data_IF_729378985836
#
_entry.id   IF_729378985836
#
_cell.length_a   1.000
_cell.length_b   1.000
_cell.length_c   1.000
_cell.angle_alpha   90.00
_cell.angle_beta   90.00
_cell.angle_gamma   90.00
#
_symmetry.space_group_name_H-M   'P 1'
#
loop_
_entity.id
_entity.type
_entity.pdbx_description
1 polymer ?
#
# COMPACT_ATOMS: atom_id res chain seq x y z
N UNK A 1 -25.70 27.34 72.97
CA UNK A 1 -26.80 27.54 72.66
C UNK A 1 -27.62 28.88 71.82
N UNK A 2 -27.89 28.70 70.30
CA UNK A 2 -27.86 28.23 69.31
C UNK A 2 -26.64 28.77 68.23
N UNK A 3 -26.18 28.06 67.12
CA UNK A 3 -25.32 28.57 66.21
C UNK A 3 -26.22 28.07 65.09
N UNK A 4 -26.31 29.13 64.06
CA UNK A 4 -27.41 28.73 62.72
C UNK A 4 -26.95 29.41 61.50
N UNK A 5 -26.42 28.39 60.44
CA UNK A 5 -26.77 28.12 59.20
C UNK A 5 -25.62 29.21 58.28
N UNK A 6 -24.65 29.07 57.87
CA UNK A 6 -24.40 28.95 55.97
C UNK A 6 -23.75 28.07 55.54
N UNK A 7 -24.29 27.43 54.75
CA UNK A 7 -24.10 26.36 53.67
C UNK A 7 -24.06 26.80 52.33
N UNK A 8 -22.42 27.21 52.06
CA UNK A 8 -22.24 27.57 50.27
C UNK A 8 -22.50 26.46 49.62
N UNK A 9 -23.23 26.55 48.52
CA UNK A 9 -23.52 26.09 47.12
C UNK A 9 -22.41 26.84 46.24
N UNK A 10 -21.19 25.14 45.53
CA UNK A 10 -20.81 25.84 44.68
C UNK A 10 -20.86 24.54 43.58
N UNK A 11 -21.76 24.84 42.57
CA UNK A 11 -21.75 24.01 41.43
C UNK A 11 -21.36 24.70 40.15
N UNK A 12 -20.15 23.76 40.40
CA UNK A 12 -19.05 24.14 38.87
C UNK A 12 -19.54 23.71 37.76
N UNK A 13 -20.41 24.53 36.68
CA UNK A 13 -20.59 23.52 35.54
C UNK A 13 -18.92 23.34 34.83
N UNK A 14 -19.07 21.75 34.48
CA UNK A 14 -17.62 21.24 33.15
C UNK A 14 -18.41 20.35 32.34
N UNK A 15 -19.36 20.71 31.47
CA UNK A 15 -20.13 20.71 30.62
C UNK A 15 -19.43 21.15 28.93
N UNK A 16 -18.26 21.69 28.20
CA UNK A 16 -18.37 22.20 27.20
C UNK A 16 -16.96 22.29 26.68
N UNK A 17 -16.26 21.14 27.27
CA UNK A 17 -14.47 20.78 26.14
C UNK A 17 -15.09 19.34 25.58
N UNK A 18 -15.94 18.58 25.86
CA UNK A 18 -16.27 17.59 25.05
C UNK A 18 -16.40 17.79 23.92
N UNK A 19 -17.77 18.72 23.09
CA UNK A 19 -18.40 19.25 22.34
C UNK A 19 -17.58 19.53 21.02
N UNK A 20 -16.11 20.30 21.07
CA UNK A 20 -15.75 21.05 20.38
C UNK A 20 -14.71 19.74 19.46
N UNK A 21 -14.06 19.20 20.78
CA UNK A 21 -13.49 18.26 19.45
C UNK A 21 -13.79 17.15 18.15
N UNK A 22 -15.39 16.59 19.06
CA UNK A 22 -15.99 16.02 17.79
C UNK A 22 -16.75 16.84 16.61
N UNK A 23 -16.69 18.11 16.92
CA UNK A 23 -17.13 18.68 15.73
C UNK A 23 -16.14 19.11 14.85
N UNK A 24 -14.72 19.44 14.91
CA UNK A 24 -14.00 19.63 14.51
C UNK A 24 -13.19 18.01 13.63
N UNK A 25 -12.95 17.56 14.49
CA UNK A 25 -13.10 15.70 13.54
C UNK A 25 -13.99 15.68 12.79
N UNK A 26 -15.46 15.98 12.93
CA UNK A 26 -16.68 15.62 11.73
C UNK A 26 -16.55 16.50 10.64
N UNK A 27 -15.54 17.91 11.12
CA UNK A 27 -16.02 18.62 9.69
C UNK A 27 -14.23 18.66 9.15
N UNK A 28 -13.59 18.33 9.20
CA UNK A 28 -12.17 17.80 8.44
C UNK A 28 -12.53 16.50 7.83
N UNK A 29 -13.24 15.88 8.14
CA UNK A 29 -14.10 14.13 7.42
C UNK A 29 -14.48 15.08 5.64
N UNK A 30 -15.40 15.94 6.49
CA UNK A 30 -16.39 16.08 5.20
C UNK A 30 -15.72 17.36 4.53
N UNK A 31 -14.59 18.50 4.77
CA UNK A 31 -13.76 18.52 4.15
C UNK A 31 -13.16 17.92 3.18
N UNK A 32 -12.14 16.65 3.47
CA UNK A 32 -11.93 15.87 2.79
C UNK A 32 -12.75 14.57 1.51
N UNK A 33 -13.83 14.66 2.17
CA UNK A 33 -14.73 14.15 1.51
C UNK A 33 -15.06 15.24 -0.05
N UNK A 34 -15.21 16.38 0.35
CA UNK A 34 -15.86 16.99 -0.70
C UNK A 34 -14.65 17.07 -1.41
N UNK A 35 -13.41 16.99 -1.08
CA UNK A 35 -12.46 17.01 -2.23
C UNK A 35 -11.63 15.94 -2.77
N UNK A 36 -12.52 15.03 -2.35
CA UNK A 36 -12.36 13.59 -2.91
C UNK A 36 -13.62 13.01 -4.07
N UNK A 37 -14.86 13.81 -3.85
CA UNK A 37 -15.84 13.72 -4.76
C UNK A 37 -15.64 14.83 -5.80
N UNK A 38 -15.21 16.04 -5.55
CA UNK A 38 -14.79 17.05 -6.62
C UNK A 38 -13.45 16.62 -7.62
N UNK A 39 -12.53 15.45 -7.23
CA UNK A 39 -11.83 15.03 -8.46
C UNK A 39 -12.61 13.59 -9.10
N UNK A 40 -13.44 13.31 -8.58
CA UNK A 40 -14.37 11.95 -8.88
C UNK A 40 -15.39 12.54 -9.64
N UNK A 41 -15.85 13.39 -9.64
CA UNK A 41 -16.97 14.00 -10.55
C UNK A 41 -16.26 15.00 -11.80
N UNK A 42 -14.89 15.79 -11.24
CA UNK A 42 -14.37 16.65 -12.66
C UNK A 42 -12.99 16.07 -13.32
N UNK A 43 -12.59 15.03 -12.38
CA UNK A 43 -11.30 14.72 -12.88
C UNK A 43 -11.17 13.33 -13.16
N UNK A 44 -11.86 12.38 -12.70
CA UNK A 44 -11.85 10.59 -12.78
C UNK A 44 -11.96 10.26 -14.28
N UNK A 45 -11.01 9.37 -14.66
CA UNK A 45 -11.83 8.78 -15.79
C UNK A 45 -13.00 8.17 -15.71
N UNK A 46 -13.77 8.10 -15.23
CA UNK A 46 -15.15 7.45 -15.07
C UNK A 46 -16.03 8.86 -15.42
N UNK A 47 -15.53 10.21 -14.60
CA UNK A 47 -16.13 11.67 -15.38
C UNK A 47 -15.71 11.59 -16.28
N UNK A 48 -14.87 11.42 -17.09
CA UNK A 48 -14.22 11.91 -18.63
C UNK A 48 -15.20 10.95 -18.95
N UNK A 49 -15.22 9.68 -19.07
CA UNK A 49 -15.89 8.44 -19.62
C UNK A 49 -17.48 9.07 -19.98
N UNK A 50 -18.17 9.44 -18.89
CA UNK A 50 -19.70 10.33 -18.61
C UNK A 50 -19.71 11.60 -20.14
N UNK A 51 -18.64 12.38 -19.21
CA UNK A 51 -18.53 13.64 -20.44
C UNK A 51 -18.48 13.10 -22.21
N UNK A 52 -17.82 12.56 -22.58
CA UNK A 52 -17.82 12.35 -23.70
C UNK A 52 -18.85 11.47 -24.34
N UNK A 53 -19.51 10.57 -23.32
CA UNK A 53 -20.60 9.45 -23.80
C UNK A 53 -21.63 10.55 -24.49
N UNK A 54 -22.33 9.43 -25.63
CA UNK A 54 -23.74 10.06 -26.27
C UNK A 54 -24.56 9.41 -25.37
N UNK A 55 -24.55 9.03 -24.08
CA UNK A 55 -25.79 8.68 -23.54
C UNK A 55 -26.50 10.04 -22.90
N UNK A 56 -27.40 10.11 -22.79
CA UNK A 56 -28.32 11.31 -22.31
C UNK A 56 -28.97 11.02 -20.98
N UNK A 57 -28.83 9.86 -20.68
CA UNK A 57 -29.00 9.67 -19.07
C UNK A 57 -28.46 9.70 -18.48
N UNK A 58 -27.16 8.76 -19.00
CA UNK A 58 -26.00 9.21 -17.80
C UNK A 58 -25.65 10.25 -17.78
N UNK A 59 -25.66 11.62 -19.02
CA UNK A 59 -25.30 12.90 -18.59
C UNK A 59 -26.11 13.47 -17.31
N UNK A 60 -27.59 13.61 -17.74
CA UNK A 60 -28.22 13.77 -16.63
C UNK A 60 -27.93 13.68 -15.03
N UNK A 61 -27.81 12.42 -15.10
CA UNK A 61 -27.68 11.95 -13.54
C UNK A 61 -26.32 12.13 -13.24
N UNK A 62 -25.23 12.83 -13.85
CA UNK A 62 -23.82 13.40 -14.02
C UNK A 62 -24.49 15.17 -13.45
N UNK A 63 -25.33 15.43 -14.46
CA UNK A 63 -25.74 17.08 -14.35
C UNK A 63 -26.40 17.22 -12.57
N UNK A 64 -26.96 15.86 -12.10
CA UNK A 64 -27.58 15.52 -10.63
C UNK A 64 -26.70 15.59 -9.40
N UNK A 65 -25.90 14.74 -9.55
CA UNK A 65 -24.48 14.83 -9.13
C UNK A 65 -24.13 15.68 -8.06
N UNK A 66 -23.77 16.45 -9.37
CA UNK A 66 -23.07 18.37 -9.68
C UNK A 66 -23.35 19.19 -8.67
N UNK A 67 -25.47 19.31 -9.40
CA UNK A 67 -25.91 19.55 -8.32
C UNK A 67 -26.02 19.48 -6.91
N UNK A 68 -25.73 18.41 -6.37
CA UNK A 68 -26.06 17.67 -5.16
C UNK A 68 -24.69 17.93 -4.68
N UNK A 69 -23.45 18.04 -5.41
CA UNK A 69 -22.55 18.15 -4.71
C UNK A 69 -22.25 19.62 -4.54
N UNK A 70 -23.14 20.91 -4.94
CA UNK A 70 -22.73 21.92 -4.58
C UNK A 70 -23.72 22.60 -3.88
N UNK A 71 -24.91 21.74 -3.83
CA UNK A 71 -25.46 21.91 -2.39
C UNK A 71 -24.84 21.67 -1.38
N UNK A 72 -23.88 20.51 -0.94
CA UNK A 72 -23.51 19.43 0.09
C UNK A 72 -22.21 20.76 0.34
N UNK A 73 -21.96 21.18 -1.04
CA UNK A 73 -20.79 22.46 -0.31
C UNK A 73 -21.25 23.84 0.52
N UNK A 74 -22.43 24.34 -0.10
CA UNK A 74 -23.35 25.28 0.28
C UNK A 74 -23.66 24.88 2.20
N UNK A 75 -24.25 23.66 2.23
CA UNK A 75 -24.43 23.10 3.73
C UNK A 75 -23.22 22.91 4.22
N UNK A 76 -22.06 22.41 4.36
CA UNK A 76 -20.72 22.36 4.77
C UNK A 76 -20.40 24.21 5.14
N UNK A 77 -20.29 24.89 4.24
CA UNK A 77 -20.10 26.31 4.36
C UNK A 77 -20.81 26.89 5.58
N UNK A 78 -22.20 26.35 5.85
CA UNK A 78 -23.49 27.02 6.43
C UNK A 78 -22.95 25.66 8.41
N UNK A 79 -22.07 25.43 8.23
CA UNK A 79 -22.22 24.49 9.35
C UNK A 79 -22.97 23.26 9.73
N UNK A 80 -23.75 23.16 8.14
CA UNK A 80 -24.72 22.02 8.44
C UNK A 80 -23.94 20.12 7.85
N UNK A 81 -23.30 20.20 8.94
CA UNK A 81 -22.57 19.08 8.32
C UNK A 81 -23.36 17.57 8.22
N UNK A 82 -24.36 17.08 9.03
CA UNK A 82 -25.30 15.80 8.60
C UNK A 82 -25.52 16.13 7.25
N UNK A 83 -26.25 17.42 6.73
CA UNK A 83 -26.66 17.61 5.35
C UNK A 83 -25.90 17.55 4.41
N UNK A 84 -24.61 18.06 4.52
CA UNK A 84 -23.51 17.98 3.44
C UNK A 84 -23.50 16.38 3.15
N UNK A 85 -23.01 16.19 4.52
CA UNK A 85 -22.77 14.53 4.18
C UNK A 85 -23.31 13.44 3.41
N UNK A 86 -24.98 13.97 3.95
CA UNK A 86 -26.24 13.26 2.79
C UNK A 86 -25.84 13.44 1.77
N UNK A 87 -25.70 14.46 1.64
CA UNK A 87 -25.66 15.03 0.02
C UNK A 87 -24.57 14.84 -0.81
N UNK A 88 -23.36 14.62 -0.11
CA UNK A 88 -22.20 13.83 -0.73
C UNK A 88 -22.27 12.06 -1.33
N UNK A 89 -23.12 11.69 -0.30
CA UNK A 89 -23.41 10.28 -0.04
C UNK A 89 -24.39 10.19 -1.55
N UNK A 90 -25.30 11.18 -1.90
CA UNK A 90 -26.07 10.83 -2.48
C UNK A 90 -25.80 11.35 -4.12
N UNK A 91 -24.44 12.34 -4.19
CA UNK A 91 -24.00 13.04 -5.22
C UNK A 91 -22.85 11.67 -5.92
N UNK A 92 -22.50 10.83 -4.97
CA UNK A 92 -21.31 9.81 -5.41
C UNK A 92 -22.24 8.82 -6.12
N UNK A 93 -23.01 8.20 -5.57
CA UNK A 93 -24.49 7.16 -6.04
C UNK A 93 -24.85 7.42 -7.31
N UNK A 94 -25.02 8.79 -8.12
CA UNK A 94 -25.57 9.07 -8.72
C UNK A 94 -24.75 9.49 -10.04
N UNK A 95 -23.01 9.80 -9.70
CA UNK A 95 -21.95 9.54 -10.26
C UNK A 95 -21.74 8.13 -10.96
N UNK A 96 -21.45 7.27 -10.16
CA UNK A 96 -21.43 6.17 -9.99
C UNK A 96 -22.36 5.33 -11.11
N UNK A 97 -23.70 5.48 -10.93
CA UNK A 97 -24.56 5.37 -11.70
C UNK A 97 -24.55 5.53 -13.43
N UNK A 98 -23.88 6.98 -13.35
CA UNK A 98 -23.75 7.83 -14.73
C UNK A 98 -22.91 7.04 -15.27
N UNK A 99 -21.62 6.90 -14.49
CA UNK A 99 -20.18 6.49 -15.08
C UNK A 99 -20.64 4.77 -15.61
N UNK A 100 -21.49 3.87 -14.76
CA UNK A 100 -22.25 2.47 -15.22
C UNK A 100 -22.92 2.74 -16.14
N UNK A 101 -23.79 3.61 -17.10
CA UNK A 101 -24.28 3.78 -18.03
C UNK A 101 -23.36 4.63 -19.36
N UNK A 102 -22.49 5.08 -18.80
CA UNK A 102 -21.63 5.74 -19.96
C UNK A 102 -20.52 4.51 -20.40
N UNK A 103 -20.29 3.96 -19.57
CA UNK A 103 -19.30 2.82 -19.61
C UNK A 103 -19.88 1.61 -20.72
N UNK A 104 -19.45 1.70 -22.01
CA UNK A 104 -18.87 0.27 -23.27
C UNK A 104 -19.04 -1.09 -22.25
N UNK A 105 -20.18 -2.23 -22.47
CA UNK A 105 -19.59 -3.37 -22.32
C UNK A 105 -18.42 -3.71 -23.04
N UNK A 106 -18.08 -3.48 -24.09
CA UNK A 106 -16.63 -3.77 -24.44
C UNK A 106 -15.37 -3.27 -23.79
N UNK A 107 -15.87 -2.03 -23.37
CA UNK A 107 -14.64 -1.37 -22.41
C UNK A 107 -14.52 -2.52 -21.07
N UNK A 108 -15.22 -3.01 -20.70
CA UNK A 108 -15.67 -3.73 -19.18
C UNK A 108 -14.92 -4.94 -19.60
N UNK A 109 -15.08 -5.99 -20.93
CA UNK A 109 -14.80 -6.87 -21.20
C UNK A 109 -13.22 -6.87 -21.07
N UNK A 110 -13.04 -5.61 -22.67
CA UNK A 110 -11.14 -5.65 -22.68
C UNK A 110 -10.86 -5.39 -21.80
N UNK A 111 -11.07 -4.87 -20.20
CA UNK A 111 -10.44 -4.49 -19.29
C UNK A 111 -10.68 -5.99 -18.11
N UNK A 112 -11.49 -6.86 -17.96
CA UNK A 112 -11.34 -8.15 -17.68
C UNK A 112 -10.39 -9.32 -17.99
N UNK A 113 -10.49 -8.59 -19.47
CA UNK A 113 -9.33 -9.74 -20.23
C UNK A 113 -7.88 -9.37 -20.16
N UNK A 114 -7.65 -7.82 -19.95
CA UNK A 114 -6.21 -7.37 -19.50
C UNK A 114 -5.61 -7.86 -18.07
N UNK A 115 -6.63 -7.80 -17.24
CA UNK A 115 -6.60 -7.79 -15.56
C UNK A 115 -6.29 -9.67 -15.77
N UNK A 116 -6.75 -10.26 -16.60
CA UNK A 116 -7.13 -11.69 -16.13
C UNK A 116 -5.47 -11.95 -17.18
N UNK A 117 -4.89 -11.75 -18.48
CA UNK A 117 -3.65 -11.37 -18.79
C UNK A 117 -2.75 -11.17 -17.89
N UNK A 118 -2.50 -9.90 -16.76
CA UNK A 118 -1.84 -9.62 -15.95
C UNK A 118 -1.39 -10.54 -14.93
N UNK A 119 -2.91 -11.30 -14.50
CA UNK A 119 -2.64 -11.96 -13.13
C UNK A 119 -1.93 -13.46 -13.73
N UNK A 120 -2.68 -14.03 -14.65
CA UNK A 120 -1.96 -15.16 -15.69
C UNK A 120 -0.69 -14.65 -15.39
N UNK A 121 0.08 -13.76 -15.92
CA UNK A 121 1.53 -13.45 -16.22
C UNK A 121 1.86 -13.53 -14.49
N UNK A 122 1.20 -12.91 -13.36
CA UNK A 122 1.94 -13.26 -11.88
C UNK A 122 2.20 -14.44 -11.70
N UNK A 123 0.81 -15.30 -11.73
CA UNK A 123 0.98 -16.34 -11.69
C UNK A 123 2.12 -17.32 -12.01
N UNK A 124 1.96 -17.29 -13.38
CA UNK A 124 3.41 -17.83 -14.24
C UNK A 124 4.83 -17.55 -13.40
N UNK A 125 4.96 -16.54 -13.25
CA UNK A 125 6.38 -15.54 -12.72
C UNK A 125 6.32 -16.57 -11.05
N UNK A 126 4.78 -16.14 -10.30
CA UNK A 126 4.88 -17.02 -8.80
C UNK A 126 4.94 -18.82 -8.89
N UNK A 127 4.58 -19.18 -10.18
CA UNK A 127 5.08 -20.64 -9.96
C UNK A 127 6.54 -20.85 -9.94
N UNK A 128 6.75 -20.54 -11.08
CA UNK A 128 8.46 -20.78 -10.89
C UNK A 128 9.49 -20.18 -9.70
N UNK A 129 8.68 -19.39 -9.13
CA UNK A 129 9.73 -19.03 -8.15
C UNK A 129 8.94 -20.04 -6.97
N UNK A 130 8.07 -20.15 -6.91
CA UNK A 130 7.53 -21.74 -5.85
C UNK A 130 8.67 -22.81 -6.66
N UNK A 131 8.45 -23.22 -7.42
CA UNK A 131 9.34 -24.72 -8.05
C UNK A 131 10.84 -24.34 -7.19
N UNK A 132 11.51 -23.83 -7.36
CA UNK A 132 12.92 -23.04 -7.46
C UNK A 132 12.47 -23.05 -5.92
N UNK A 133 12.12 -22.73 -4.95
CA UNK A 133 12.21 -22.88 -3.70
C UNK A 133 11.66 -23.83 -2.76
N UNK A 134 10.60 -24.94 -3.78
CA UNK A 134 10.36 -26.56 -3.52
C UNK A 134 11.94 -27.25 -3.11
N UNK A 135 12.54 -27.01 -4.82
CA UNK A 135 13.23 -27.72 -5.52
C UNK A 135 14.71 -27.22 -3.90
N UNK A 136 14.79 -26.27 -3.95
CA UNK A 136 16.05 -25.31 -2.97
C UNK A 136 15.60 -26.47 -1.19
N UNK A 137 14.36 -26.82 -0.77
CA UNK A 137 13.72 -27.09 0.52
C UNK A 137 13.30 -28.53 0.42
N UNK A 138 13.91 -29.19 -0.96
CA UNK A 138 13.63 -30.78 -1.42
C UNK A 138 12.10 -31.47 -1.20
N UNK A 139 11.44 -29.84 -1.17
CA UNK A 139 9.98 -30.04 -0.92
C UNK A 139 8.66 -30.88 -2.59
N UNK A 140 9.07 -31.85 -2.58
CA UNK A 140 9.15 -32.94 -3.84
C UNK A 140 7.68 -32.75 -4.16
N UNK A 141 7.39 -33.73 -3.01
CA UNK A 141 5.61 -33.86 -2.72
C UNK A 141 4.89 -33.07 -2.87
N UNK A 142 4.94 -31.74 -1.92
CA UNK A 142 4.13 -30.23 -1.73
C UNK A 142 4.38 -30.11 -3.27
N UNK A 143 5.16 -29.54 -3.87
CA UNK A 143 5.39 -29.44 -5.26
C UNK A 143 4.59 -29.92 -6.04
N UNK A 144 4.53 -31.30 -6.36
CA UNK A 144 3.78 -31.80 -7.47
C UNK A 144 2.32 -31.91 -6.61
N UNK A 145 2.05 -31.79 -5.48
CA UNK A 145 0.32 -31.43 -5.31
C UNK A 145 0.02 -30.19 -5.97
N UNK A 146 0.63 -29.18 -5.47
CA UNK A 146 0.37 -27.81 -5.92
C UNK A 146 0.51 -27.31 -7.47
N UNK A 147 1.36 -27.92 -8.06
CA UNK A 147 1.57 -27.38 -9.76
C UNK A 147 0.40 -28.44 -10.21
N UNK A 148 -0.15 -29.52 -9.70
CA UNK A 148 -1.65 -30.41 -10.44
C UNK A 148 -2.87 -29.25 -9.90
N UNK A 149 -2.80 -29.02 -8.59
CA UNK A 149 -4.15 -27.84 -8.63
C UNK A 149 -3.94 -26.83 -9.31
N UNK A 150 -2.71 -26.09 -9.47
CA UNK A 150 -2.29 -24.84 -10.02
C UNK A 150 -2.83 -25.32 -11.58
N UNK A 151 -2.47 -26.43 -12.42
CA UNK A 151 -2.82 -26.91 -14.03
C UNK A 151 -4.15 -26.59 -14.07
N UNK A 152 -4.83 -27.41 -13.05
CA UNK A 152 -6.16 -27.28 -13.10
C UNK A 152 -7.13 -26.20 -13.00
N UNK A 153 -7.16 -24.85 -12.16
CA UNK A 153 -6.97 -23.76 -11.96
C UNK A 153 -6.72 -22.79 -13.08
N UNK A 154 -5.65 -23.26 -13.67
CA UNK A 154 -5.31 -22.31 -15.13
C UNK A 154 -6.14 -22.86 -15.84
N UNK A 155 -6.04 -24.19 -16.36
CA UNK A 155 -7.09 -24.49 -17.13
C UNK A 155 -8.68 -24.11 -17.54
N UNK A 156 -9.08 -24.14 -16.45
CA UNK A 156 -10.48 -23.67 -15.99
C UNK A 156 -10.62 -22.51 -16.30
N UNK A 157 -9.64 -21.73 -15.76
CA UNK A 157 -9.63 -19.83 -15.87
C UNK A 157 -9.65 -19.75 -17.67
N UNK A 158 -8.80 -20.97 -18.58
CA UNK A 158 -8.35 -20.42 -19.53
C UNK A 158 -9.60 -20.87 -20.38
N UNK A 159 -10.65 -21.86 -19.96
CA UNK A 159 -11.57 -22.06 -20.57
C UNK A 159 -13.02 -20.99 -20.26
N UNK A 160 -13.20 -20.67 -19.41
CA UNK A 160 -14.16 -19.81 -18.89
C UNK A 160 -13.81 -18.28 -19.58
N UNK A 161 -12.49 -17.93 -19.85
CA UNK A 161 -12.17 -16.69 -20.67
C UNK A 161 -12.32 -17.17 -22.35
N UNK A 162 -11.96 -18.30 -22.87
CA UNK A 162 -12.78 -18.67 -24.20
C UNK A 162 -14.03 -18.77 -24.35
N UNK A 163 -14.95 -18.72 -23.69
CA UNK A 163 -16.34 -19.33 -23.37
C UNK A 163 -17.01 -17.79 -23.54
N UNK A 164 -16.05 -16.70 -22.97
CA UNK A 164 -16.27 -14.93 -22.48
C UNK A 164 -16.92 -14.71 -21.33
N UNK A 165 -16.60 -15.67 -20.36
CA UNK A 165 -17.27 -15.52 -19.00
C UNK A 165 -16.02 -15.22 -18.04
N UNK A 166 -15.58 -13.83 -18.73
CA UNK A 166 -14.64 -13.20 -18.13
C UNK A 166 -14.13 -13.11 -16.29
N UNK A 167 -15.77 -12.64 -15.88
CA UNK A 167 -15.55 -12.86 -14.39
C UNK A 167 -15.41 -13.52 -13.74
N UNK A 168 -15.35 -15.26 -14.56
CA UNK A 168 -15.16 -16.26 -14.02
C UNK A 168 -14.15 -17.07 -13.73
N UNK A 169 -13.63 -16.67 -14.81
CA UNK A 169 -12.34 -16.62 -15.56
C UNK A 169 -11.25 -15.74 -14.28
N UNK A 170 -11.45 -14.67 -14.25
CA UNK A 170 -10.93 -13.63 -13.75
C UNK A 170 -11.11 -14.87 -11.99
N UNK A 171 -11.74 -14.93 -11.25
CA UNK A 171 -12.17 -15.76 -10.18
C UNK A 171 -11.64 -17.05 -10.21
N UNK A 172 -10.98 -17.70 -10.86
CA UNK A 172 -10.36 -18.86 -11.08
C UNK A 172 -8.63 -18.92 -11.17
N UNK A 173 -8.24 -17.39 -12.16
CA UNK A 173 -6.85 -17.19 -11.80
C UNK A 173 -6.34 -16.48 -10.36
N UNK A 174 -7.29 -15.76 -10.05
CA UNK A 174 -6.81 -15.32 -8.19
C UNK A 174 -7.05 -16.46 -7.48
N UNK A 175 -7.68 -17.30 -7.62
CA UNK A 175 -7.45 -18.93 -6.57
C UNK A 175 -5.67 -19.02 -6.89
N UNK A 176 -5.67 -19.47 -8.09
CA UNK A 176 -4.68 -19.96 -8.24
C UNK A 176 -3.08 -19.00 -8.18
N UNK A 177 -3.32 -17.58 -8.06
CA UNK A 177 -2.17 -16.64 -7.27
C UNK A 177 -2.51 -16.97 -5.97
N UNK A 178 -3.42 -17.22 -5.47
CA UNK A 178 -3.85 -17.22 -3.88
C UNK A 178 -3.38 -18.55 -3.04
N UNK A 179 -3.17 -18.97 -3.97
CA UNK A 179 -2.61 -20.92 -3.68
C UNK A 179 -1.12 -20.85 -3.79
N UNK A 180 -0.52 -20.06 -4.78
CA UNK A 180 0.89 -19.96 -4.67
C UNK A 180 1.48 -19.23 -3.84
N UNK A 181 1.10 -18.40 -3.61
CA UNK A 181 1.08 -17.16 -1.85
C UNK A 181 1.67 -17.71 -1.09
N UNK A 182 0.24 -19.01 -0.75
CA UNK A 182 0.06 -19.45 0.25
C UNK A 182 0.91 -20.53 0.77
N UNK A 183 1.87 -21.10 -0.89
CA UNK A 183 2.26 -22.21 -0.52
C UNK A 183 3.71 -22.02 -0.29
N UNK A 184 3.96 -20.60 -0.86
CA UNK A 184 5.13 -20.25 -0.74
C UNK A 184 5.30 -19.59 0.72
N UNK A 185 4.88 -19.13 1.54
CA UNK A 185 4.97 -18.67 2.54
C UNK A 185 5.21 -19.45 3.48
N UNK A 186 4.25 -21.16 3.31
CA UNK A 186 4.09 -22.07 3.80
C UNK A 186 5.67 -22.76 3.88
N UNK A 187 6.60 -22.93 2.94
CA UNK A 187 7.66 -23.44 2.43
C UNK A 187 8.86 -22.32 3.59
N UNK A 188 8.22 -21.06 3.26
CA UNK A 188 9.55 -20.18 3.54
C UNK A 188 9.35 -20.23 5.14
N UNK A 189 8.20 -20.03 5.69
CA UNK A 189 7.80 -20.17 7.24
C UNK A 189 8.99 -21.04 7.97
N UNK A 190 9.93 -20.42 8.98
CA UNK A 190 10.71 -21.10 9.81
C UNK A 190 11.88 -21.16 9.05
N UNK A 191 12.24 -21.60 7.59
CA UNK A 191 13.34 -21.35 7.47
C UNK A 191 13.97 -20.27 7.42
N UNK A 192 15.96 -20.29 8.32
CA UNK A 192 16.40 -19.37 8.17
C UNK A 192 17.52 -19.78 7.09
N UNK A 193 17.04 -18.37 6.18
CA UNK A 193 18.14 -18.77 4.72
C UNK A 193 19.81 -18.81 5.48
N UNK A 194 20.30 -19.60 5.83
CA UNK A 194 21.45 -19.47 6.21
C UNK A 194 22.55 -18.93 4.67
N UNK A 195 22.71 -18.39 4.14
CA UNK A 195 23.67 -18.55 2.76
C UNK A 195 25.39 -18.54 3.39
N UNK A 196 25.79 -19.28 3.24
CA UNK A 196 26.98 -19.46 3.55
C UNK A 196 27.54 -18.53 2.41
N UNK A 197 28.56 -17.56 2.71
CA UNK A 197 28.71 -16.49 1.90
C UNK A 197 30.10 -17.24 1.80
N UNK A 198 30.75 -17.50 0.64
CA UNK A 198 32.24 -17.67 0.34
C UNK A 198 32.33 -17.19 -0.55
N UNK A 199 33.83 -16.36 -0.45
CA UNK A 199 34.52 -15.17 -1.16
C UNK A 199 35.72 -15.35 -1.81
N UNK A 200 36.28 -15.37 -3.33
CA UNK A 200 37.42 -16.20 -3.64
C UNK A 200 38.16 -15.01 -3.14
N UNK A 201 38.04 -13.39 -3.00
CA UNK A 201 39.19 -12.36 -2.63
C UNK A 201 38.33 -11.70 -2.15
N UNK A 202 38.89 -10.98 -0.94
CA UNK A 202 38.26 -9.67 -0.55
C UNK A 202 37.82 -8.93 -1.29
N UNK A 203 38.07 -8.38 -2.39
CA UNK A 203 37.44 -7.41 -3.59
C UNK A 203 35.80 -7.90 -3.76
N UNK A 204 35.87 -9.27 -4.26
CA UNK A 204 34.93 -10.19 -4.11
C UNK A 204 33.40 -9.76 -2.77
N UNK A 205 34.34 -10.20 -2.19
CA UNK A 205 33.63 -9.77 -0.55
C UNK A 205 32.98 -8.77 -0.10
N UNK A 206 34.31 -7.62 -0.51
CA UNK A 206 33.62 -6.04 -0.93
C UNK A 206 32.66 -5.78 -1.39
N UNK A 207 32.75 -6.21 -3.32
CA UNK A 207 31.30 -5.90 -3.89
C UNK A 207 30.27 -6.35 -3.63
N UNK A 208 29.94 -7.58 -2.60
CA UNK A 208 28.80 -8.31 -1.69
C UNK A 208 28.24 -6.75 -0.66
N UNK A 209 29.07 -6.90 -0.26
CA UNK A 209 28.83 -5.78 0.77
C UNK A 209 28.53 -4.56 0.64
N UNK A 210 29.01 -3.73 -0.74
CA UNK A 210 28.35 -2.93 -1.42
C UNK A 210 26.78 -3.16 -1.73
N UNK A 211 26.72 -4.26 -2.61
CA UNK A 211 24.96 -4.77 -2.94
C UNK A 211 24.56 -4.67 -1.29
N UNK A 212 24.84 -5.30 -0.71
CA UNK A 212 23.58 -5.12 0.72
C UNK A 212 23.95 -3.96 1.79
N UNK A 213 24.94 -3.39 1.14
CA UNK A 213 24.69 -1.77 2.03
C UNK A 213 23.39 -1.38 1.12
N UNK A 214 23.80 -1.05 -0.34
CA UNK A 214 22.40 -0.36 -1.31
C UNK A 214 21.44 -1.08 -1.01
N UNK A 215 21.32 -2.11 -0.70
CA UNK A 215 19.68 -2.79 -0.39
C UNK A 215 19.27 -1.97 1.01
N UNK A 216 19.71 -2.28 1.97
CA UNK A 216 19.57 -1.33 3.19
C UNK A 216 18.65 0.19 3.04
N UNK A 217 19.75 0.45 1.93
CA UNK A 217 19.84 1.98 2.02
C UNK A 217 18.13 2.18 1.01
N UNK A 218 18.02 1.58 -0.08
CA UNK A 218 16.66 1.56 -0.75
C UNK A 218 15.22 1.23 0.30
N UNK A 219 15.45 0.22 1.30
CA UNK A 219 14.81 -0.08 2.09
C UNK A 219 14.40 1.24 3.22
N UNK A 220 15.29 1.99 3.48
CA UNK A 220 15.19 3.30 4.17
C UNK A 220 14.07 4.29 3.28
N UNK A 221 14.50 4.58 2.26
CA UNK A 221 14.04 5.40 1.16
C UNK A 221 11.96 5.08 1.50
N UNK A 222 11.86 3.59 0.65
CA UNK A 222 10.64 3.10 1.10
C UNK A 222 10.27 3.50 2.40
N UNK A 223 10.72 3.30 3.28
CA UNK A 223 10.28 3.34 4.71
C UNK A 223 9.69 5.02 5.53
N UNK A 224 10.79 5.43 4.64
CA UNK A 224 10.38 6.89 5.21
C UNK A 224 9.53 7.60 4.26
N UNK A 225 9.04 7.40 3.10
CA UNK A 225 8.05 7.66 2.22
C UNK A 225 6.66 7.51 2.75
N UNK A 226 6.40 6.00 3.83
CA UNK A 226 5.11 5.76 3.87
C UNK A 226 4.44 5.76 5.05
N UNK A 227 4.98 6.38 5.85
CA UNK A 227 4.45 6.73 6.85
C UNK A 227 4.48 8.25 8.04
N UNK A 228 3.26 8.92 8.42
CA UNK A 228 3.94 9.96 9.72
C UNK A 228 4.65 9.60 10.68
N UNK A 229 5.98 10.15 10.68
CA UNK A 229 6.56 9.41 11.64
C UNK A 229 7.15 11.22 12.81
N UNK A 230 7.08 10.51 13.95
CA UNK A 230 7.57 11.59 14.81
C UNK A 230 8.64 12.52 14.56
N UNK A 231 8.87 13.30 15.32
CA UNK A 231 10.38 14.53 14.81
C UNK A 231 11.18 13.66 15.48
N UNK A 232 11.29 13.72 16.32
CA UNK A 232 12.04 12.44 17.07
C UNK A 232 12.44 11.06 16.37
N UNK A 233 11.84 10.31 15.74
CA UNK A 233 12.20 9.39 15.02
C UNK A 233 12.89 9.76 13.48
N UNK A 234 12.10 10.83 13.06
CA UNK A 234 13.14 11.60 11.81
C UNK A 234 14.38 12.16 11.94
N UNK A 235 14.54 12.54 13.28
CA UNK A 235 16.19 13.29 13.25
C UNK A 235 17.00 11.90 13.37
N UNK A 236 16.75 10.98 14.21
CA UNK A 236 17.62 9.91 14.40
C UNK A 236 17.67 9.20 13.17
N UNK A 237 16.20 8.61 12.09
CA UNK A 237 16.60 8.55 11.20
C UNK A 237 18.00 9.36 10.11
N UNK A 238 17.66 10.47 10.03
CA UNK A 238 18.46 11.35 8.89
C UNK A 238 19.97 11.53 9.89
N UNK A 239 20.13 11.43 11.10
CA UNK A 239 21.55 11.21 12.00
C UNK A 239 22.35 9.42 11.50
N UNK A 240 21.53 8.85 11.77
CA UNK A 240 22.06 7.25 11.04
C UNK A 240 22.11 6.73 9.52
N UNK A 241 21.48 7.61 9.11
CA UNK A 241 21.79 7.94 7.24
C UNK A 241 23.29 8.12 6.78
N UNK A 242 23.00 9.60 7.59
CA UNK A 242 24.16 10.79 7.42
C UNK A 242 25.70 9.98 7.76
N UNK A 243 25.53 8.88 8.97
CA UNK A 243 26.95 8.52 9.71
C UNK A 243 26.70 7.24 8.23
N UNK A 244 25.79 6.33 8.03
CA UNK A 244 26.48 5.46 7.05
C UNK A 244 26.63 5.93 6.10
N UNK A 245 26.18 7.11 5.15
CA UNK A 245 27.19 7.65 3.86
C UNK A 245 29.04 7.88 4.10
N UNK A 246 28.85 8.38 5.88
CA UNK A 246 30.51 8.72 5.80
C UNK A 246 31.23 7.52 5.75
N UNK A 247 30.68 6.67 6.23
CA UNK A 247 31.56 5.40 6.61
C UNK A 247 31.69 4.52 4.79
N UNK A 248 30.46 4.90 4.17
CA UNK A 248 30.92 4.46 2.66
C UNK A 248 31.50 5.18 2.08
N UNK A 249 31.41 6.36 2.06
CA UNK A 249 32.80 7.32 1.20
C UNK A 249 34.09 6.87 1.51
N UNK A 250 33.97 6.66 3.06
CA UNK A 250 35.48 5.94 3.60
C UNK A 250 35.54 4.72 2.84
N UNK A 251 35.17 3.77 2.93
CA UNK A 251 34.93 2.44 2.56
C UNK A 251 35.26 2.76 0.49
N UNK A 252 34.65 3.34 0.29
CA UNK A 252 34.72 3.43 -1.61
C UNK A 252 36.53 3.96 -1.24
N UNK A 253 36.67 5.07 -0.44
CA UNK A 253 38.09 5.39 -0.83
C UNK A 253 39.27 4.32 -0.42
N UNK A 254 39.07 3.50 0.70
CA UNK A 254 39.96 2.28 0.95
C UNK A 254 40.29 1.42 -0.34
N UNK A 255 38.78 1.31 -0.99
CA UNK A 255 39.00 0.11 -1.96
C UNK A 255 39.67 0.85 -3.31
N UNK A 256 39.29 2.15 -3.47
CA UNK A 256 40.26 2.22 -4.50
C UNK A 256 41.67 2.56 -4.71
N UNK A 257 41.96 2.10 -2.94
CA UNK A 257 43.68 1.70 -3.43
C UNK A 257 43.85 0.56 -2.84
N UNK A 258 43.05 -0.23 -3.10
CA UNK A 258 43.35 -1.89 -3.01
C UNK A 258 43.02 -2.21 -1.72
N UNK A 259 42.90 -1.80 -0.48
CA UNK A 259 42.21 -1.80 0.93
C UNK A 259 41.19 -2.47 0.92
N UNK A 260 40.55 -3.66 0.35
CA UNK A 260 39.57 -4.13 0.42
C UNK A 260 38.82 -4.71 1.77
N UNK A 261 39.71 -4.95 2.94
CA UNK A 261 39.57 -5.91 3.69
C UNK A 261 39.24 -4.18 5.16
N UNK A 262 39.63 -3.00 5.08
CA UNK A 262 39.48 -2.14 5.57
C UNK A 262 37.75 -1.56 5.40
N UNK A 263 37.70 -1.49 3.97
CA UNK A 263 36.65 -1.33 3.15
C UNK A 263 35.58 -1.74 3.35
N UNK A 264 35.61 -3.47 3.42
CA UNK A 264 34.60 -4.50 4.30
C UNK A 264 34.02 -3.55 5.35
N UNK A 265 35.39 -3.40 6.44
CA UNK A 265 34.58 -3.33 7.80
C UNK A 265 33.83 -1.78 7.83
N UNK A 266 34.35 -0.77 7.05
CA UNK A 266 33.54 0.54 6.88
C UNK A 266 32.53 -0.10 6.64
N UNK A 267 32.11 -1.25 5.51
CA UNK A 267 30.78 -1.23 4.92
C UNK A 267 29.99 -1.94 5.67
N UNK A 268 30.27 -2.88 6.36
CA UNK A 268 29.53 -3.17 7.45
C UNK A 268 29.01 -2.68 8.96
N UNK A 269 30.26 -1.22 9.07
CA UNK A 269 29.87 -0.11 10.28
C UNK A 269 28.75 0.58 9.31
N UNK A 270 28.68 0.79 8.05
CA UNK A 270 27.64 1.93 7.29
C UNK A 270 26.42 0.72 7.14
N UNK A 271 26.51 -0.20 6.78
CA UNK A 271 25.35 -0.94 7.11
C UNK A 271 24.77 -0.87 8.26
N UNK A 272 25.23 -1.67 9.23
CA UNK A 272 25.25 -1.33 10.65
C UNK A 272 24.10 0.16 11.25
N UNK A 273 24.63 1.28 10.60
CA UNK A 273 23.87 2.45 10.62
C UNK A 273 22.70 2.63 10.07
N UNK A 274 22.35 1.66 8.73
CA UNK A 274 21.04 2.11 8.07
C UNK A 274 20.18 0.72 8.62
N UNK A 275 20.83 -0.54 9.26
CA UNK A 275 19.74 -0.86 10.16
C UNK A 275 19.21 -0.42 11.28
N UNK A 276 20.13 0.41 11.89
CA UNK A 276 19.67 1.20 13.27
C UNK A 276 18.67 2.19 12.93
N UNK A 277 19.17 2.90 11.70
CA UNK A 277 17.67 3.52 10.71
C UNK A 277 16.76 3.40 10.46
N UNK A 278 16.60 2.05 10.03
CA UNK A 278 15.03 1.16 10.06
C UNK A 278 14.75 0.87 11.08
N UNK A 279 15.31 0.51 11.63
CA UNK A 279 14.50 -0.04 13.54
C UNK A 279 14.22 1.01 14.10
N UNK A 280 14.98 2.80 14.00
CA UNK A 280 13.98 3.87 14.19
C UNK A 280 12.93 4.38 13.26
N UNK A 281 12.84 3.70 12.16
CA UNK A 281 11.51 3.67 11.46
C UNK A 281 10.28 2.57 11.84
N UNK A 282 10.38 2.18 12.79
CA UNK A 282 9.63 1.06 13.40
C UNK A 282 9.59 -0.33 13.08
N UNK A 283 10.61 -0.98 12.08
CA UNK A 283 11.02 -2.15 11.51
C UNK A 283 11.92 -2.92 12.40
N UNK A 284 11.87 -4.14 12.98
CA UNK A 284 12.54 -4.95 13.25
C UNK A 284 12.83 -5.76 12.04
N UNK A 285 14.70 -5.60 12.05
CA UNK A 285 15.22 -6.29 10.94
C UNK A 285 15.76 -7.35 11.75
N UNK A 286 16.72 -8.86 11.98
CA UNK A 286 17.00 -9.72 12.76
C UNK A 286 18.94 -9.20 12.09
N UNK A 287 19.97 -8.74 13.61
CA UNK A 287 21.35 -8.46 12.95
C UNK A 287 21.78 -10.14 12.15
#
# INVERSE_FOLDING_TARGET
MPKLILKIFLLIAISSIHGLAQSAASKDSIASRLQNISKLLHESSGARQVINSSNSEANQKRQQALELYRQASEKFDQGANDYAAELLHQSTRLMFEAIKMATPVSLTEDKNINNYNQRKESVMALRDAFNRISDESNETDSKQKVNNQLDQLIARADELLGKGDNTEARSEIDKAYHLLKVSIESIRAGQTLVRSLQFETKEEEYHYEIDRNDTHNMLIQLLVDGKEKSDYSKTQITEFVAEAKVLRQQADAYAGGGAYEIAIDLLEQSTRQLVRAIRSAGIYIPG
#
